data_IF_505161814769
#
_entry.id   IF_505161814769
#
_cell.length_a   1.000
_cell.length_b   1.000
_cell.length_c   1.000
_cell.angle_alpha   90.00
_cell.angle_beta   90.00
_cell.angle_gamma   90.00
#
_symmetry.space_group_name_H-M   'P 1'
#
loop_
_entity.id
_entity.type
_entity.pdbx_description
1 polymer ?
#
# COMPACT_ATOMS: atom_id res chain seq x y z
N UNK A 1 -17.33 13.72 -24.54
CA UNK A 1 -18.21 12.29 -24.19
C UNK A 1 -17.43 11.89 -23.58
N UNK A 2 -17.97 11.74 -22.11
CA UNK A 2 -17.36 10.64 -21.39
C UNK A 2 -17.60 9.41 -21.36
N UNK A 3 -16.28 8.86 -22.09
CA UNK A 3 -16.28 7.00 -22.61
C UNK A 3 -16.75 6.23 -21.41
N UNK A 4 -17.72 5.43 -22.06
CA UNK A 4 -18.07 3.65 -21.20
C UNK A 4 -17.36 3.13 -21.18
N UNK A 5 -16.70 3.24 -19.58
CA UNK A 5 -15.95 2.29 -19.32
C UNK A 5 -16.74 1.04 -18.87
N UNK A 6 -17.34 -0.12 -19.50
CA UNK A 6 -18.33 -1.03 -19.21
C UNK A 6 -16.86 -2.08 -18.92
N UNK A 7 -17.16 -2.58 -17.67
CA UNK A 7 -16.11 -3.29 -16.81
C UNK A 7 -16.45 -4.83 -17.42
N UNK A 8 -15.62 -5.79 -18.35
CA UNK A 8 -16.67 -6.71 -18.85
C UNK A 8 -15.37 -7.88 -17.96
N UNK A 9 -15.86 -8.62 -17.13
CA UNK A 9 -15.46 -9.47 -16.07
C UNK A 9 -15.02 -10.26 -17.38
N UNK A 10 -13.62 -11.22 -16.64
CA UNK A 10 -12.82 -12.10 -17.50
C UNK A 10 -13.80 -13.54 -17.72
N UNK A 11 -13.91 -14.14 -18.50
CA UNK A 11 -14.77 -15.55 -18.96
C UNK A 11 -14.61 -16.48 -18.21
N UNK A 12 -13.64 -16.68 -17.24
CA UNK A 12 -13.82 -17.46 -15.99
C UNK A 12 -14.82 -17.13 -14.71
N UNK A 13 -15.46 -16.06 -14.38
CA UNK A 13 -16.30 -15.59 -13.49
C UNK A 13 -17.25 -15.28 -14.18
N UNK A 14 -18.59 -15.82 -15.18
CA UNK A 14 -19.91 -15.60 -15.45
C UNK A 14 -21.57 -16.54 -14.52
N UNK A 15 -21.28 -15.83 -14.26
CA UNK A 15 -22.70 -16.11 -13.15
C UNK A 15 -22.27 -16.60 -11.62
N UNK A 16 -21.07 -15.39 -11.04
CA UNK A 16 -21.13 -15.18 -9.97
C UNK A 16 -21.12 -13.61 -9.39
N UNK A 17 -22.22 -13.55 -8.35
CA UNK A 17 -22.32 -11.70 -7.94
C UNK A 17 -21.15 -11.25 -8.36
N UNK A 18 -20.08 -10.16 -9.65
CA UNK A 18 -19.69 -9.66 -9.80
C UNK A 18 -19.37 -8.32 -8.69
N UNK A 19 -19.83 -8.86 -7.40
CA UNK A 19 -19.19 -6.86 -6.80
C UNK A 19 -18.26 -6.42 -6.63
N UNK A 20 -17.61 -6.45 -7.93
CA UNK A 20 -16.53 -5.34 -8.43
C UNK A 20 -16.79 -3.65 -8.25
N UNK A 21 -18.05 -3.53 -7.70
CA UNK A 21 -18.79 -2.02 -7.32
C UNK A 21 -17.69 -1.37 -6.30
N UNK A 22 -17.19 -2.50 -5.43
CA UNK A 22 -16.42 -1.84 -4.42
C UNK A 22 -14.85 -0.99 -4.05
N UNK A 23 -14.46 -1.99 -5.23
CA UNK A 23 -13.07 -1.81 -5.28
C UNK A 23 -12.55 -1.25 -6.90
N UNK A 24 -11.80 -0.46 -7.01
CA UNK A 24 -11.05 -0.15 -7.95
C UNK A 24 -9.67 -0.88 -8.52
N UNK A 25 -9.45 -1.43 -9.49
CA UNK A 25 -8.30 -1.81 -9.99
C UNK A 25 -7.25 -1.01 -11.00
N UNK A 26 -6.26 -1.36 -10.12
CA UNK A 26 -4.98 -0.63 -11.04
C UNK A 26 -5.07 -1.25 -12.17
N UNK A 27 -4.23 -0.51 -13.32
CA UNK A 27 -4.15 -1.34 -14.78
C UNK A 27 -3.44 -2.47 -15.06
N UNK A 28 -3.13 -2.75 -14.28
CA UNK A 28 -1.88 -3.89 -14.57
C UNK A 28 -2.93 -5.32 -14.03
N UNK A 29 -4.38 -5.05 -13.04
CA UNK A 29 -4.94 -6.15 -12.31
C UNK A 29 -4.52 -6.70 -11.28
N UNK A 30 -3.22 -6.20 -10.64
CA UNK A 30 -2.85 -6.78 -9.68
C UNK A 30 -2.72 -6.46 -8.27
N UNK A 31 -3.76 -5.13 -8.25
CA UNK A 31 -4.16 -4.69 -6.90
C UNK A 31 -5.28 -3.78 -7.08
N UNK A 32 -6.27 -3.94 -6.27
CA UNK A 32 -7.29 -3.68 -6.26
C UNK A 32 -7.70 -2.65 -4.44
N UNK A 33 -8.24 -1.51 -4.47
CA UNK A 33 -8.89 -0.83 -3.63
C UNK A 33 -10.28 -0.37 -3.03
N UNK A 34 -10.30 -0.04 -1.83
CA UNK A 34 -12.00 -0.01 -1.68
C UNK A 34 -11.42 1.41 -0.83
N UNK A 35 -12.28 3.11 -1.51
CA UNK A 35 -12.15 3.55 0.06
C UNK A 35 -13.35 3.76 0.25
N UNK A 36 -13.32 4.14 1.96
CA UNK A 36 -14.62 4.72 2.48
C UNK A 36 -14.27 5.53 3.90
N UNK A 37 -15.09 6.49 3.49
CA UNK A 37 -15.13 7.97 4.02
C UNK A 37 -16.17 7.94 5.16
N UNK A 38 -16.60 7.07 5.83
CA UNK A 38 -17.48 6.70 6.96
C UNK A 38 -16.47 6.67 8.23
N UNK A 39 -16.52 7.28 9.32
CA UNK A 39 -15.86 7.73 10.77
C UNK A 39 -16.02 6.08 10.81
N UNK A 40 -14.79 5.88 11.33
CA UNK A 40 -14.79 4.37 12.34
C UNK A 40 -13.06 4.56 13.08
N UNK A 41 -13.16 3.78 14.27
CA UNK A 41 -12.01 3.06 14.84
C UNK A 41 -11.22 2.22 13.72
N UNK A 42 -9.51 2.75 14.34
CA UNK A 42 -8.78 1.68 13.32
C UNK A 42 -9.33 0.37 13.41
N UNK A 43 -9.36 -0.59 14.19
CA UNK A 43 -9.48 -1.77 14.67
C UNK A 43 -10.75 -1.90 14.14
N UNK A 44 -12.16 -1.30 14.12
CA UNK A 44 -13.11 -1.47 13.49
C UNK A 44 -12.80 -1.37 11.79
N UNK A 45 -11.84 0.02 11.34
CA UNK A 45 -11.20 0.21 9.93
C UNK A 45 -10.76 -1.48 9.52
N UNK A 46 -9.93 -1.76 10.52
CA UNK A 46 -9.36 -3.41 10.29
C UNK A 46 -9.97 -3.98 9.71
N UNK A 47 -11.18 -4.56 10.52
CA UNK A 47 -12.60 -5.77 10.93
C UNK A 47 -13.42 -5.15 9.44
N UNK A 48 -13.28 -3.93 8.95
CA UNK A 48 -14.10 -3.98 8.46
C UNK A 48 -13.47 -4.01 6.46
N UNK A 49 -12.34 -3.91 6.70
CA UNK A 49 -11.72 -4.51 5.41
C UNK A 49 -11.44 -6.24 5.42
N UNK A 50 -10.92 -6.99 6.54
CA UNK A 50 -11.18 -8.53 6.45
C UNK A 50 -13.12 -8.80 6.19
N UNK A 51 -13.75 -8.33 6.40
CA UNK A 51 -15.11 -8.16 5.93
C UNK A 51 -15.27 -8.29 4.35
N UNK A 52 -14.64 -7.27 3.67
CA UNK A 52 -14.33 -7.38 2.77
C UNK A 52 -13.57 -8.11 1.47
N UNK A 53 -12.42 -9.36 2.42
CA UNK A 53 -11.66 -10.16 1.52
C UNK A 53 -10.13 -9.41 1.33
N UNK A 54 -10.25 -8.12 2.61
CA UNK A 54 -8.35 -7.82 2.52
C UNK A 54 -8.37 -7.07 3.90
N UNK A 55 -7.35 -6.07 3.70
CA UNK A 55 -6.68 -5.96 4.72
C UNK A 55 -6.77 -4.09 4.67
N UNK A 56 -6.53 -3.67 5.82
CA UNK A 56 -6.16 -2.37 5.39
C UNK A 56 -4.75 -2.35 4.71
N UNK A 57 -5.11 -0.38 3.88
CA UNK A 57 -3.93 -0.82 2.61
C UNK A 57 -2.40 -0.36 3.07
N UNK A 58 -1.51 -1.29 2.77
CA UNK A 58 -0.01 -1.20 2.87
C UNK A 58 0.88 -0.55 1.58
N UNK A 59 1.33 0.42 1.81
CA UNK A 59 2.28 0.97 0.81
C UNK A 59 3.55 1.00 0.86
N UNK A 60 4.42 0.20 0.03
CA UNK A 60 5.49 0.47 -0.03
C UNK A 60 6.27 1.02 -1.66
N UNK A 61 5.76 1.28 -2.49
CA UNK A 61 6.17 2.30 -3.58
C UNK A 61 5.06 3.16 -3.94
N UNK A 62 5.85 4.20 -4.77
CA UNK A 62 5.32 5.26 -5.04
C UNK A 62 4.36 5.03 -6.13
N UNK A 63 4.23 3.93 -6.69
CA UNK A 63 3.38 3.97 -7.85
C UNK A 63 1.89 3.69 -6.98
N UNK A 64 1.75 2.70 -6.05
CA UNK A 64 1.05 2.30 -4.77
C UNK A 64 0.25 3.53 -4.09
N UNK A 65 1.01 4.62 -4.18
CA UNK A 65 1.19 5.97 -3.35
C UNK A 65 0.04 6.44 -4.37
N UNK A 66 0.63 6.78 -5.33
CA UNK A 66 0.16 8.10 -6.41
C UNK A 66 -1.45 7.12 -7.13
N UNK A 67 -1.61 5.77 -6.97
CA UNK A 67 -2.87 5.37 -7.71
C UNK A 67 -3.70 5.55 -6.64
N UNK A 68 -3.20 5.17 -5.60
CA UNK A 68 -4.52 5.31 -4.40
C UNK A 68 -4.74 6.73 -4.21
N UNK A 69 -3.70 7.70 -4.36
CA UNK A 69 -4.65 9.22 -4.23
C UNK A 69 -5.13 9.53 -5.81
N UNK A 70 -5.23 9.08 -6.67
CA UNK A 70 -5.82 9.19 -7.65
C UNK A 70 -7.49 8.31 -7.01
N UNK A 71 -6.96 7.39 -6.62
CA UNK A 71 -8.90 6.72 -6.43
C UNK A 71 -9.60 7.70 -5.63
N UNK A 72 -8.82 8.10 -4.34
CA UNK A 72 -9.44 8.64 -3.51
C UNK A 72 -9.81 10.24 -4.15
N UNK A 73 -9.10 11.04 -4.89
CA UNK A 73 -9.82 12.07 -5.87
C UNK A 73 -10.69 12.05 -6.64
N UNK A 74 -11.04 10.33 -7.12
CA UNK A 74 -12.06 10.16 -8.34
C UNK A 74 -13.56 9.71 -7.23
N UNK A 75 -13.38 9.43 -6.35
CA UNK A 75 -14.21 8.57 -5.36
C UNK A 75 -14.94 9.50 -4.79
N UNK A 76 -13.73 10.64 -3.96
CA UNK A 76 -14.23 11.41 -2.66
C UNK A 76 -13.60 12.64 -3.33
N UNK A 77 -13.91 13.41 -4.59
CA UNK A 77 -13.01 15.12 -5.06
C UNK A 77 -13.29 15.96 -3.61
N UNK A 78 -14.18 15.99 -2.79
CA UNK A 78 -13.95 17.11 -1.41
C UNK A 78 -13.20 16.71 -0.70
N UNK A 79 -12.10 15.75 -0.67
CA UNK A 79 -11.75 15.13 0.66
C UNK A 79 -10.80 15.93 0.93
N UNK A 80 -10.13 16.63 -0.17
CA UNK A 80 -8.97 17.48 0.30
C UNK A 80 -9.30 18.89 1.26
N UNK A 81 -10.37 19.67 0.44
CA UNK A 81 -10.87 20.83 1.40
C UNK A 81 -11.84 20.31 2.46
N UNK A 82 -12.53 18.98 2.28
CA UNK A 82 -12.83 18.88 3.92
C UNK A 82 -11.53 17.51 4.76
N UNK A 83 -10.82 18.16 4.11
CA UNK A 83 -9.50 17.55 5.58
C UNK A 83 -9.34 16.17 5.98
N UNK A 84 -10.05 15.26 4.69
CA UNK A 84 -10.24 13.93 5.35
C UNK A 84 -8.97 12.93 5.38
N UNK A 85 -9.42 12.41 6.58
CA UNK A 85 -8.24 11.61 7.20
C UNK A 85 -8.42 9.68 6.61
N UNK A 86 -7.67 8.83 6.56
CA UNK A 86 -7.94 7.57 6.02
C UNK A 86 -7.18 7.00 6.82
N UNK A 87 -7.43 5.87 7.94
CA UNK A 87 -6.80 4.96 8.11
C UNK A 87 -6.18 3.89 7.09
N UNK A 88 -4.38 3.71 7.23
CA UNK A 88 -3.80 2.94 6.09
C UNK A 88 -3.12 1.71 7.54
N UNK A 89 -2.61 0.60 7.09
CA UNK A 89 -2.30 -0.45 7.24
C UNK A 89 -1.10 -0.56 8.20
N UNK A 90 -0.98 -0.10 9.22
CA UNK A 90 0.48 0.66 9.93
C UNK A 90 0.06 1.10 11.05
N UNK A 91 1.03 0.75 12.18
CA UNK A 91 0.93 0.68 13.47
C UNK A 91 1.80 1.18 14.38
N UNK A 92 2.36 1.54 15.62
CA UNK A 92 3.74 2.02 16.55
C UNK A 92 3.56 1.61 17.70
N UNK A 93 3.82 0.46 17.98
CA UNK A 93 3.75 -0.30 19.60
C UNK A 93 4.59 -0.01 19.72
N UNK A 94 6.03 -0.60 19.36
CA UNK A 94 7.55 -0.71 19.69
C UNK A 94 8.53 0.13 18.59
N UNK A 95 7.92 0.57 17.64
CA UNK A 95 8.69 1.20 16.37
C UNK A 95 7.32 1.08 15.40
N UNK A 96 7.36 1.65 14.08
CA UNK A 96 6.72 2.04 13.19
C UNK A 96 6.57 0.64 12.11
N UNK A 97 5.56 -0.23 11.86
CA UNK A 97 5.33 -1.54 11.20
C UNK A 97 4.18 -1.91 10.42
N UNK A 98 4.03 -1.79 9.08
CA UNK A 98 3.38 -2.33 8.11
C UNK A 98 2.25 -3.62 9.08
N UNK A 99 0.51 -3.80 9.09
CA UNK A 99 0.57 -5.01 9.36
C UNK A 99 1.18 -6.17 9.10
N UNK A 100 1.58 -6.13 8.17
CA UNK A 100 2.44 -7.01 7.59
C UNK A 100 3.43 -7.75 8.48
N UNK A 101 3.95 -7.09 9.25
CA UNK A 101 4.63 -7.05 10.49
C UNK A 101 6.23 -6.35 9.43
N UNK A 102 6.09 -5.99 8.57
CA UNK A 102 7.59 -4.91 7.82
C UNK A 102 7.76 -3.69 8.31
N UNK A 103 9.06 -3.19 8.25
CA UNK A 103 9.27 -1.93 8.61
C UNK A 103 8.64 -1.15 7.66
N UNK A 104 8.01 0.30 8.76
CA UNK A 104 7.82 1.49 7.75
C UNK A 104 9.26 2.65 8.16
N UNK A 105 10.14 2.89 6.78
CA UNK A 105 10.93 3.56 7.08
C UNK A 105 10.68 4.71 7.80
N UNK A 106 11.42 5.18 8.42
CA UNK A 106 11.37 7.05 9.24
C UNK A 106 12.03 7.78 9.33
N UNK A 107 13.71 7.14 9.34
CA UNK A 107 14.66 8.32 8.79
C UNK A 107 14.84 8.33 7.33
N UNK A 108 15.73 9.28 6.85
CA UNK A 108 16.44 9.40 5.88
C UNK A 108 16.95 8.68 5.27
N UNK A 109 17.69 7.68 6.32
CA UNK A 109 18.88 6.81 6.02
C UNK A 109 18.46 5.23 6.35
N UNK A 110 17.07 5.17 6.19
CA UNK A 110 16.20 3.61 6.00
C UNK A 110 16.30 3.45 4.43
N UNK A 111 16.44 2.10 4.20
CA UNK A 111 16.52 2.18 3.07
C UNK A 111 14.95 2.16 2.94
N UNK A 112 13.36 2.13 1.95
CA UNK A 112 12.28 2.05 1.52
C UNK A 112 11.82 3.23 1.35
N UNK A 113 10.50 3.26 0.29
CA UNK A 113 9.70 4.11 -0.16
C UNK A 113 9.30 4.90 1.25
N UNK A 114 9.47 6.16 1.53
CA UNK A 114 8.58 7.17 2.63
C UNK A 114 7.43 7.92 1.91
N UNK A 115 6.62 8.60 2.52
CA UNK A 115 5.49 9.55 2.17
C UNK A 115 5.20 10.33 3.33
N UNK A 116 5.89 10.52 4.60
CA UNK A 116 5.51 10.70 5.83
C UNK A 116 5.28 12.25 5.95
N UNK A 117 4.25 12.50 6.47
CA UNK A 117 4.18 14.19 6.43
C UNK A 117 5.65 14.72 7.41
N UNK A 118 5.89 15.79 7.17
CA UNK A 118 7.26 16.59 8.02
C UNK A 118 6.45 16.76 8.70
N UNK A 119 6.02 16.65 10.05
CA UNK A 119 5.58 17.42 11.35
C UNK A 119 6.50 18.09 12.11
N UNK A 120 6.31 18.74 12.84
CA UNK A 120 7.03 19.45 14.34
C UNK A 120 6.56 18.52 15.17
N UNK A 121 5.82 18.09 15.17
CA UNK A 121 5.53 17.00 16.40
C UNK A 121 6.44 16.00 16.47
N UNK A 122 6.69 15.23 17.50
CA UNK A 122 6.82 13.92 17.55
C UNK A 122 5.98 12.97 17.06
N UNK A 123 6.62 11.48 16.45
CA UNK A 123 5.24 10.16 16.48
C UNK A 123 4.76 9.95 18.22
N UNK A 124 3.56 10.57 18.13
CA UNK A 124 3.43 10.22 19.82
C UNK A 124 2.20 9.81 19.66
N UNK A 125 1.58 9.42 18.67
CA UNK A 125 0.07 8.53 18.06
C UNK A 125 0.40 7.35 17.88
N UNK A 126 -0.40 6.18 17.81
CA UNK A 126 0.05 4.56 17.42
C UNK A 126 -0.87 4.23 16.40
N UNK A 127 -1.46 4.65 15.88
CA UNK A 127 -2.22 3.92 14.20
C UNK A 127 -1.82 5.10 13.27
N UNK A 128 -1.40 4.43 12.04
CA UNK A 128 -1.35 5.21 10.90
C UNK A 128 -2.47 6.10 9.82
N UNK A 129 -2.37 6.89 9.32
CA UNK A 129 -3.37 7.31 8.51
C UNK A 129 -2.80 8.32 7.14
N UNK A 130 -3.53 8.60 6.61
CA UNK A 130 -3.63 9.39 5.39
C UNK A 130 -3.88 10.75 5.33
N UNK A 131 -3.73 11.97 5.39
CA UNK A 131 -4.22 13.21 5.20
C UNK A 131 -3.81 14.31 3.77
N UNK A 132 -4.42 15.55 3.77
CA UNK A 132 -4.02 16.09 3.32
C UNK A 132 -3.21 17.18 3.88
N UNK A 133 -2.13 17.72 3.73
CA UNK A 133 -1.51 18.72 4.28
C UNK A 133 -1.83 20.12 4.00
N UNK A 134 -1.71 21.04 4.69
CA UNK A 134 -2.45 23.17 4.47
C UNK A 134 -1.57 23.14 2.96
N UNK A 135 -2.15 23.35 2.08
CA UNK A 135 -1.30 23.89 0.62
C UNK A 135 -0.90 22.51 -0.10
N UNK A 136 -1.19 21.20 0.55
CA UNK A 136 -0.98 20.59 -0.74
C UNK A 136 -1.79 19.60 -1.25
N UNK A 137 -1.07 19.01 -2.82
CA UNK A 137 -2.27 18.45 -3.36
C UNK A 137 -2.25 16.79 -3.60
N UNK A 138 -0.78 16.37 -2.39
CA UNK A 138 -0.98 14.71 -2.19
C UNK A 138 -1.04 14.50 -0.87
N UNK A 139 -1.76 13.00 -0.48
CA UNK A 139 -2.23 12.37 0.59
C UNK A 139 -0.34 12.04 1.38
N UNK A 140 -0.14 12.63 2.51
CA UNK A 140 0.50 12.43 3.13
C UNK A 140 0.50 11.39 4.27
N UNK A 141 1.63 10.52 5.02
CA UNK A 141 1.11 9.17 5.73
C UNK A 141 1.16 10.30 7.30
N UNK A 142 0.81 10.03 7.91
CA UNK A 142 0.71 10.63 9.37
C UNK A 142 0.53 9.85 10.74
N UNK A 143 0.50 10.29 11.88
CA UNK A 143 0.07 9.40 13.21
C UNK A 143 -1.28 9.67 13.82
N UNK A 144 -2.42 9.49 14.58
CA UNK A 144 -3.84 9.06 14.90
C UNK A 144 -3.30 8.22 15.86
N UNK A 145 -4.35 8.83 16.76
CA UNK A 145 -4.96 7.90 17.82
C UNK A 145 -6.04 6.96 17.71
N UNK A 146 -5.55 5.71 17.79
CA UNK A 146 -6.12 4.54 17.01
C UNK A 146 -8.05 4.50 17.74
N UNK A 147 -8.18 5.48 18.38
CA UNK A 147 -9.83 5.00 19.13
C UNK A 147 -10.32 6.64 18.18
N UNK A 148 -9.56 7.35 18.11
CA UNK A 148 -10.44 7.92 16.81
C UNK A 148 -11.34 7.90 15.69
N UNK A 149 -11.99 8.15 15.30
CA UNK A 149 -13.00 8.06 13.80
C UNK A 149 -12.05 8.78 12.58
N UNK A 150 -12.15 7.66 11.48
CA UNK A 150 -11.70 8.64 10.46
C UNK A 150 -11.88 7.23 9.06
N UNK A 151 -12.03 7.58 8.27
CA UNK A 151 -12.44 6.94 6.70
C UNK A 151 -11.59 6.15 6.95
N UNK A 152 -11.24 4.79 5.67
CA UNK A 152 -10.52 3.82 5.74
C UNK A 152 -10.32 3.74 4.46
N UNK A 153 -9.19 2.94 3.97
CA UNK A 153 -8.85 2.26 2.58
C UNK A 153 -8.72 0.78 2.97
N UNK A 154 -8.97 0.34 1.93
CA UNK A 154 -8.55 -1.21 1.99
C UNK A 154 -7.93 -2.16 0.60
N UNK A 155 -6.85 -3.00 0.95
CA UNK A 155 -6.38 -3.67 -0.40
C UNK A 155 -7.22 -4.88 -0.51
N UNK A 156 -7.47 -5.44 -1.30
CA UNK A 156 -7.47 -7.09 -1.20
C UNK A 156 -6.17 -7.57 -1.57
N UNK A 157 -6.46 -9.05 -0.68
CA UNK A 157 -5.28 -9.82 -0.29
C UNK A 157 -5.49 -11.13 -1.04
N UNK A 158 -6.58 -11.27 -2.31
CA UNK A 158 -6.57 -12.58 -2.94
C UNK A 158 -6.33 -12.01 -4.34
N UNK A 159 -5.89 -11.11 -4.62
CA UNK A 159 -4.87 -10.85 -5.87
C UNK A 159 -3.72 -11.31 -5.59
N UNK A 160 -2.99 -11.36 -6.57
CA UNK A 160 -1.71 -11.88 -6.67
C UNK A 160 -0.72 -11.39 -7.63
N UNK A 161 -0.09 -9.97 -6.97
CA UNK A 161 1.02 -8.99 -7.86
C UNK A 161 2.16 -10.21 -8.44
N UNK A 162 2.62 -11.01 -7.97
CA UNK A 162 3.46 -12.15 -8.26
C UNK A 162 3.30 -12.75 -9.74
N UNK A 163 1.46 -12.66 -10.07
CA UNK A 163 1.21 -13.25 -11.80
C UNK A 163 2.01 -12.54 -12.72
N UNK A 164 2.26 -11.56 -12.43
CA UNK A 164 2.78 -10.48 -13.47
C UNK A 164 4.09 -10.06 -13.64
N UNK A 165 4.80 -10.38 -12.09
CA UNK A 165 6.33 -10.10 -11.93
C UNK A 165 7.14 -11.04 -11.88
N UNK A 166 8.18 -11.42 -12.50
CA UNK A 166 9.45 -12.43 -12.24
C UNK A 166 10.33 -11.89 -12.10
N UNK A 167 10.70 -12.09 -10.50
CA UNK A 167 12.29 -12.14 -9.61
C UNK A 167 13.23 -12.67 -10.56
N UNK A 168 13.84 -12.41 -10.78
CA UNK A 168 15.73 -12.80 -11.26
C UNK A 168 16.46 -13.61 -10.72
N UNK A 169 17.19 -14.14 -11.53
CA UNK A 169 18.27 -15.08 -10.91
C UNK A 169 17.84 -16.05 -9.90
N UNK A 170 16.57 -16.77 -10.20
CA UNK A 170 16.28 -17.75 -9.29
C UNK A 170 15.72 -17.30 -8.07
N UNK A 171 15.44 -15.80 -7.89
CA UNK A 171 14.33 -15.51 -6.68
C UNK A 171 13.40 -16.05 -7.06
N UNK A 172 12.82 -16.10 -5.36
CA UNK A 172 10.78 -16.59 -5.03
C UNK A 172 10.07 -15.14 -4.92
N UNK A 173 9.33 -15.34 -5.83
CA UNK A 173 7.94 -13.93 -5.76
C UNK A 173 7.29 -14.51 -4.39
N UNK A 174 7.10 -13.10 -3.78
CA UNK A 174 6.19 -13.67 -2.18
C UNK A 174 5.46 -12.47 -2.44
N UNK A 175 3.78 -12.57 -2.60
CA UNK A 175 3.16 -11.60 -2.44
C UNK A 175 2.20 -11.45 -1.22
N UNK A 176 1.96 -10.01 -1.08
CA UNK A 176 1.27 -9.69 0.06
C UNK A 176 0.38 -8.14 -0.30
N UNK A 177 -0.97 -8.65 -0.10
CA UNK A 177 -1.89 -7.76 -1.01
C UNK A 177 -1.38 -7.18 -2.33
N UNK A 178 -1.59 -5.48 -2.81
CA UNK A 178 -1.21 -5.14 -3.92
C UNK A 178 0.27 -5.24 -3.79
N UNK A 179 1.00 -6.12 -3.15
CA UNK A 179 2.82 -5.48 -2.98
C UNK A 179 3.22 -7.10 -3.35
N UNK A 180 4.43 -7.23 -4.09
CA UNK A 180 5.13 -8.41 -4.22
C UNK A 180 6.95 -7.97 -3.33
N UNK A 181 7.26 -8.94 -3.07
CA UNK A 181 8.76 -9.10 -2.96
C UNK A 181 9.37 -9.70 -3.60
N UNK A 182 10.55 -10.09 -3.49
CA UNK A 182 11.60 -11.39 -4.13
C UNK A 182 12.59 -11.43 -3.22
N UNK A 183 12.62 -12.88 -3.02
CA UNK A 183 13.30 -13.61 -2.09
C UNK A 183 14.71 -14.20 -2.82
N UNK A 184 15.99 -13.14 -2.38
CA UNK A 184 16.78 -12.99 -3.51
C UNK A 184 17.83 -14.67 -3.17
N UNK A 185 18.16 -15.18 -4.00
CA UNK A 185 18.95 -16.66 -3.92
C UNK A 185 20.40 -16.15 -3.00
N UNK A 186 21.38 -16.43 -3.19
CA UNK A 186 22.41 -17.04 -2.15
C UNK A 186 23.24 -15.75 -3.58
N UNK A 187 23.91 -15.12 -2.75
CA UNK A 187 24.91 -14.04 -4.14
C UNK A 187 24.06 -13.08 -4.75
N UNK A 188 22.47 -12.84 -4.94
CA UNK A 188 22.23 -12.08 -5.58
C UNK A 188 20.95 -11.33 -4.55
N UNK A 189 21.08 -9.89 -4.70
CA UNK A 189 20.64 -8.84 -4.28
C UNK A 189 20.16 -7.29 -5.34
N UNK A 190 19.12 -6.59 -4.73
CA UNK A 190 18.27 -5.57 -5.39
C UNK A 190 16.88 -6.05 -5.57
N UNK A 191 15.82 -5.30 -5.52
CA UNK A 191 14.35 -5.00 -5.81
C UNK A 191 13.65 -6.27 -6.00
N UNK A 192 14.26 -6.69 -7.41
CA UNK A 192 14.11 -7.94 -8.39
C UNK A 192 15.63 -8.67 -7.70
N UNK A 193 15.96 -9.14 -7.36
CA UNK A 193 17.29 -9.96 -6.93
C UNK A 193 18.24 -9.79 -8.65
N UNK A 194 18.32 -8.85 -9.00
CA UNK A 194 18.56 -8.16 -10.11
C UNK A 194 20.51 -8.41 -10.44
N UNK A 195 21.19 -7.91 -9.19
CA UNK A 195 22.86 -7.75 -8.86
C UNK A 195 23.14 -8.68 -8.26
N UNK A 196 24.54 -8.86 -8.74
CA UNK A 196 25.16 -9.71 -8.29
C UNK A 196 25.78 -9.23 -7.27
N UNK A 197 25.99 -9.96 -5.66
CA UNK A 197 26.56 -9.67 -4.47
C UNK A 197 27.68 -9.59 -4.97
N UNK A 198 28.74 -8.75 -5.48
CA UNK A 198 30.39 -8.92 -5.54
C UNK A 198 31.21 -9.39 -4.89
N UNK A 199 30.84 -10.88 -4.15
CA UNK A 199 32.36 -11.36 -3.09
C UNK A 199 33.64 -10.44 -2.65
N UNK A 200 33.42 -10.53 -1.73
CA UNK A 200 35.23 -10.00 -0.78
C UNK A 200 35.96 -10.37 -1.91
N UNK A 201 36.49 -9.41 -2.40
CA UNK A 201 37.58 -9.69 -3.13
C UNK A 201 39.37 -10.04 -2.20
N UNK A 202 39.32 -12.05 -2.46
CA UNK A 202 40.53 -12.41 -2.52
C UNK A 202 41.20 -11.84 -3.50
N UNK A 203 42.13 -10.78 -2.75
CA UNK A 203 43.17 -10.27 -3.38
C UNK A 203 43.77 -11.52 -4.44
N UNK A 204 44.74 -10.67 -5.88
CA UNK A 204 45.38 -11.44 -6.43
C UNK A 204 46.45 -10.07 -6.88
N UNK A 205 47.91 -9.75 -6.81
CA UNK A 205 48.77 -8.72 -6.80
C UNK A 205 50.24 -9.23 -5.45
N UNK A 206 50.85 -10.51 -6.33
CA UNK A 206 51.67 -10.65 -6.46
C UNK A 206 52.90 -9.48 -6.33
#
# INVERSE_FOLDING_TARGET
>A
MPGNFSCTCLPAYEGRQCSIATFSLNAQGTCAVHVNDKAVTFENAKSNCVSLNGALLIIKDENTQHWTEQVVQTIYPNSKAAGSIYWIGGQNETGWKWLDGSDIPTSSNEDGFQNWLKSDDAPTKECLSMTYPFNNDSLKWTNENCGMSAGYICERTDLDPCKNHTCQNGAKCSSSGCHYSCVCASGFTGTDCENVVAGPSSGSGE
#
